data_IF_403565224514
#
_entry.id   IF_403565224514
#
_cell.length_a   1.000
_cell.length_b   1.000
_cell.length_c   1.000
_cell.angle_alpha   90.00
_cell.angle_beta   90.00
_cell.angle_gamma   90.00
#
_symmetry.space_group_name_H-M   'P 1'
#
loop_
_entity.id
_entity.type
_entity.pdbx_description
1 polymer ?
#
# COMPACT_ATOMS: atom_id res chain seq x y z
N UNK A 1 -25.20 1.06 16.35
CA UNK A 1 -24.60 -0.06 16.10
C UNK A 1 -24.12 -1.43 16.94
N UNK A 2 -24.56 -2.32 16.63
CA UNK A 2 -24.37 -3.30 17.60
C UNK A 2 -22.75 -4.13 17.00
N UNK A 3 -22.34 -5.21 17.93
CA UNK A 3 -20.83 -6.01 17.02
C UNK A 3 -21.60 -6.54 16.03
N UNK A 4 -22.59 -7.68 15.97
CA UNK A 4 -22.86 -7.63 14.39
C UNK A 4 -23.23 -6.92 13.05
N UNK A 5 -23.98 -5.97 13.65
CA UNK A 5 -24.12 -4.79 12.58
C UNK A 5 -22.51 -3.89 12.38
N UNK A 6 -21.78 -3.83 13.10
CA UNK A 6 -20.33 -3.14 12.81
C UNK A 6 -19.10 -4.56 11.95
N UNK A 7 -19.44 -5.85 11.95
CA UNK A 7 -18.75 -6.96 11.74
C UNK A 7 -19.56 -6.96 9.57
N UNK A 8 -20.92 -7.19 9.66
CA UNK A 8 -21.71 -6.88 8.33
C UNK A 8 -20.97 -5.64 8.04
N UNK A 9 -21.22 -4.65 8.03
CA UNK A 9 -20.25 -3.12 7.54
C UNK A 9 -18.94 -3.40 7.30
N UNK A 10 -17.93 -4.08 7.79
CA UNK A 10 -16.46 -4.23 7.70
C UNK A 10 -16.29 -5.27 6.46
N UNK A 11 -16.84 -6.35 7.09
CA UNK A 11 -17.57 -7.39 5.68
C UNK A 11 -17.86 -6.61 4.00
N UNK A 12 -18.66 -6.07 3.89
CA UNK A 12 -18.91 -5.54 3.04
C UNK A 12 -17.85 -4.30 2.08
N UNK A 13 -17.10 -4.00 2.93
CA UNK A 13 -16.30 -2.83 2.49
C UNK A 13 -15.17 -3.41 2.32
N UNK A 14 -14.61 -4.56 3.20
CA UNK A 14 -13.14 -5.71 2.43
C UNK A 14 -13.34 -6.18 1.53
N UNK A 15 -14.95 -6.76 1.26
CA UNK A 15 -15.29 -7.48 0.01
C UNK A 15 -15.09 -6.43 -1.54
N UNK A 16 -16.19 -5.02 -1.36
CA UNK A 16 -15.82 -4.14 -2.25
C UNK A 16 -14.01 -3.84 -2.56
N UNK A 17 -13.01 -3.71 -1.54
CA UNK A 17 -11.87 -3.37 -1.77
C UNK A 17 -11.34 -4.57 -2.56
N UNK A 18 -11.30 -5.60 -2.42
CA UNK A 18 -10.70 -6.66 -2.47
C UNK A 18 -11.14 -6.85 -4.02
N UNK A 19 -12.58 -6.45 -4.36
CA UNK A 19 -12.95 -6.51 -6.12
C UNK A 19 -12.27 -5.50 -6.47
N UNK A 20 -11.97 -4.29 -6.05
CA UNK A 20 -11.54 -2.81 -6.53
C UNK A 20 -9.98 -3.62 -6.77
N UNK A 21 -9.30 -3.45 -6.03
CA UNK A 21 -7.64 -3.75 -5.80
C UNK A 21 -7.16 -4.91 -6.09
N UNK A 22 -7.61 -5.92 -6.21
CA UNK A 22 -6.95 -7.62 -6.67
C UNK A 22 -6.57 -7.49 -4.55
N UNK A 23 -6.21 -8.48 -4.48
CA UNK A 23 -5.62 -9.39 -3.38
C UNK A 23 -4.57 -8.29 -2.92
N UNK A 24 -4.33 -6.85 -3.03
CA UNK A 24 -3.56 -6.52 -2.58
C UNK A 24 -2.49 -6.76 -1.10
N UNK A 25 -3.47 -7.07 -0.21
CA UNK A 25 -3.30 -7.41 1.05
C UNK A 25 -2.15 -8.67 1.44
N UNK A 26 -2.40 -9.60 0.21
CA UNK A 26 -1.06 -11.02 0.59
C UNK A 26 -0.81 -10.69 -0.16
N UNK A 27 -1.10 -10.20 -1.84
CA UNK A 27 0.53 -9.90 -2.39
C UNK A 27 1.56 -8.89 -1.87
N UNK A 28 0.80 -7.97 -0.70
CA UNK A 28 1.89 -7.21 0.10
C UNK A 28 3.40 -8.21 0.58
N UNK A 29 2.66 -9.22 1.23
CA UNK A 29 3.91 -10.65 1.89
C UNK A 29 4.50 -11.12 0.75
N UNK A 30 4.05 -11.29 0.06
CA UNK A 30 5.04 -11.94 -1.36
C UNK A 30 6.21 -10.95 -1.38
N UNK A 31 5.72 -9.45 -1.87
CA UNK A 31 6.65 -8.46 -2.57
C UNK A 31 7.39 -8.41 -1.38
N UNK A 32 7.32 -8.10 0.21
CA UNK A 32 8.36 -7.79 1.00
C UNK A 32 9.05 -8.79 1.18
N UNK A 33 8.77 -10.27 0.58
CA UNK A 33 9.55 -11.41 0.86
C UNK A 33 10.63 -11.61 0.20
N UNK A 34 10.60 -10.88 -1.31
CA UNK A 34 11.46 -10.53 -2.18
C UNK A 34 12.32 -9.93 -1.73
N UNK A 35 12.39 -8.49 -0.95
CA UNK A 35 13.07 -7.59 -1.12
C UNK A 35 13.53 -7.72 0.62
N UNK A 36 13.28 -8.24 1.07
CA UNK A 36 13.68 -8.22 2.72
C UNK A 36 13.41 -9.26 3.39
N UNK A 37 14.11 -10.58 2.38
CA UNK A 37 14.48 -12.39 2.76
C UNK A 37 14.88 -12.60 4.21
N UNK A 38 15.63 -11.37 4.71
CA UNK A 38 15.92 -11.54 6.55
C UNK A 38 15.36 -10.71 7.42
N UNK A 39 14.15 -10.27 6.77
CA UNK A 39 13.67 -9.07 8.02
C UNK A 39 14.01 -7.77 7.55
N UNK A 40 13.45 -6.88 7.95
CA UNK A 40 13.43 -4.97 8.31
C UNK A 40 14.11 -5.01 9.13
N UNK A 41 15.50 -4.15 9.11
CA UNK A 41 16.12 -3.80 10.34
C UNK A 41 16.13 -2.34 10.54
N UNK A 42 15.97 -1.73 12.10
CA UNK A 42 15.21 -0.33 12.34
C UNK A 42 15.29 0.55 11.57
N UNK A 43 16.88 0.54 11.26
CA UNK A 43 17.71 1.77 10.09
C UNK A 43 17.45 1.87 8.67
N UNK A 44 16.31 0.78 8.14
CA UNK A 44 15.66 0.40 6.94
C UNK A 44 14.36 0.63 6.78
N UNK A 45 13.34 1.16 8.19
CA UNK A 45 12.37 1.62 8.05
C UNK A 45 11.41 3.05 7.08
N UNK A 46 12.35 3.92 7.46
CA UNK A 46 12.16 5.02 5.91
C UNK A 46 12.21 4.00 4.68
N UNK A 47 13.22 3.82 4.20
CA UNK A 47 12.98 3.27 3.01
C UNK A 47 12.26 2.03 2.60
N UNK A 48 11.67 1.33 3.47
CA UNK A 48 10.70 0.37 3.58
C UNK A 48 9.20 1.20 3.70
N UNK A 49 9.13 2.10 4.49
CA UNK A 49 7.98 2.74 4.02
C UNK A 49 7.58 3.66 2.82
N UNK A 50 8.55 3.51 1.79
CA UNK A 50 8.93 4.15 0.64
C UNK A 50 8.33 3.44 -0.04
N UNK A 51 9.15 2.26 -0.38
CA UNK A 51 8.74 0.77 -1.09
C UNK A 51 7.32 0.54 -1.12
N UNK A 52 6.76 0.17 0.42
CA UNK A 52 5.26 -0.02 0.49
C UNK A 52 4.30 0.72 -0.18
N UNK A 53 4.47 2.01 0.18
CA UNK A 53 3.73 3.21 -0.99
C UNK A 53 3.65 2.92 -1.57
N UNK A 54 5.00 3.01 -2.80
CA UNK A 54 5.16 2.53 -4.19
C UNK A 54 4.26 1.66 -4.69
N UNK A 55 4.44 0.12 -3.82
CA UNK A 55 3.48 -0.97 -3.96
C UNK A 55 1.75 -0.75 -4.03
N UNK A 56 1.66 -0.27 -2.95
CA UNK A 56 0.05 0.00 -2.69
C UNK A 56 -0.71 0.92 -4.16
N UNK A 57 0.42 2.02 -4.64
CA UNK A 57 -0.05 2.84 -5.25
C UNK A 57 -0.05 2.30 -7.18
N UNK A 58 1.04 1.05 -7.15
CA UNK A 58 0.93 0.51 -8.54
C UNK A 58 0.00 -0.63 -8.57
N UNK A 59 -0.53 -1.34 -7.15
CA UNK A 59 -1.71 -2.49 -7.13
C UNK A 59 -3.20 -1.37 -7.69
N UNK A 60 -3.25 -0.71 -7.12
CA UNK A 60 -4.39 0.65 -7.04
C UNK A 60 -4.20 1.39 -8.75
N UNK A 61 -3.35 1.25 -9.21
CA UNK A 61 -3.22 1.85 -10.81
C UNK A 61 -3.34 0.37 -11.63
N UNK A 62 -2.99 -0.85 -11.33
CA UNK A 62 -3.12 -2.26 -12.01
C UNK A 62 -4.16 -2.44 -12.15
N UNK A 63 -5.17 -2.07 -11.25
CA UNK A 63 -6.74 -2.83 -11.00
C UNK A 63 -7.28 -1.43 -11.12
N UNK A 64 -7.19 -0.33 -12.37
CA UNK A 64 -8.16 0.67 -12.82
C UNK A 64 -8.10 2.35 -11.58
N UNK A 65 -7.08 2.23 -11.22
CA UNK A 65 -6.93 3.64 -10.40
C UNK A 65 -8.51 4.49 -9.76
N UNK A 66 -8.75 3.52 -8.97
CA UNK A 66 -10.47 4.02 -8.21
C UNK A 66 -9.72 4.73 -7.20
N UNK A 67 -10.58 6.52 -7.05
CA UNK A 67 -10.33 6.91 -6.39
C UNK A 67 -10.48 8.52 -6.82
N UNK A 68 -10.14 9.47 -6.13
CA UNK A 68 -10.35 11.32 -6.45
C UNK A 68 -9.12 11.46 -6.62
N UNK A 69 -7.53 10.79 -5.93
CA UNK A 69 -6.29 11.06 -6.18
C UNK A 69 -6.03 10.28 -7.22
N UNK A 70 -4.40 11.18 -7.67
CA UNK A 70 -3.94 10.74 -8.53
C UNK A 70 -2.73 9.60 -8.45
N UNK A 71 -2.76 8.13 -8.26
CA UNK A 71 -1.07 7.90 -8.38
C UNK A 71 -0.13 8.07 -8.72
N UNK A 72 -0.33 8.12 -9.86
CA UNK A 72 0.84 8.83 -10.09
C UNK A 72 1.72 9.77 -9.94
N UNK A 73 0.38 10.59 -9.83
CA UNK A 73 1.23 12.32 -8.74
C UNK A 73 1.54 11.26 -7.11
N UNK A 74 0.81 11.18 -6.69
CA UNK A 74 0.97 10.35 -5.11
C UNK A 74 2.87 9.14 -5.52
N UNK A 75 2.92 8.75 -6.62
CA UNK A 75 4.78 7.85 -6.77
C UNK A 75 5.62 9.04 -6.80
N UNK A 76 5.30 10.17 -7.73
CA UNK A 76 6.06 11.33 -7.97
C UNK A 76 6.57 12.28 -6.75
N UNK A 77 5.07 12.14 -5.91
CA UNK A 77 5.63 12.70 -4.73
C UNK A 77 6.59 12.23 -3.91
N UNK A 78 5.99 10.49 -3.74
CA UNK A 78 7.01 10.10 -2.93
C UNK A 78 8.51 9.95 -3.15
N UNK A 79 8.49 9.87 -4.74
CA UNK A 79 9.96 9.86 -5.27
C UNK A 79 10.97 11.30 -4.95
N UNK A 80 9.82 12.36 -4.67
CA UNK A 80 10.56 13.56 -4.31
C UNK A 80 10.83 13.87 -2.64
N UNK A 81 9.96 12.92 -1.75
CA UNK A 81 10.41 13.27 -0.09
C UNK A 81 11.47 12.45 -0.49
N UNK A 82 11.51 11.41 -1.09
CA UNK A 82 12.37 10.28 -0.47
C UNK A 82 14.09 10.87 -0.82
N UNK A 83 14.09 11.23 -2.16
CA UNK A 83 15.35 12.51 -2.58
C UNK A 83 15.73 13.42 -1.96
N UNK A 84 14.69 14.35 -1.15
CA UNK A 84 15.24 15.21 0.03
C UNK A 84 15.67 14.33 0.98
N UNK A 85 15.19 13.52 1.79
CA UNK A 85 15.86 12.86 2.83
C UNK A 85 16.99 12.23 3.16
N UNK A 86 17.41 11.68 1.20
CA UNK A 86 18.54 11.23 1.08
C UNK A 86 19.37 12.20 1.15
N UNK A 87 19.47 13.51 1.05
CA UNK A 87 20.07 14.41 0.60
C UNK A 87 20.58 15.52 2.25
N UNK A 88 19.73 15.33 3.04
CA UNK A 88 20.07 15.69 4.50
C UNK A 88 20.92 15.26 4.86
#
# INVERSE_FOLDING_TARGET
MNYIETGKRIGELVQSKNKMYGDAFHMSDEFLSILYPNGIKPGQYKDMLGIIRLFDKQMRIAHGNHGNENAWNDIAGYGILMSREESE
#
